data_IF_119751793793
#
_entry.id   IF_119751793793
#
_cell.length_a   1.000
_cell.length_b   1.000
_cell.length_c   1.000
_cell.angle_alpha   90.00
_cell.angle_beta   90.00
_cell.angle_gamma   90.00
#
_symmetry.space_group_name_H-M   'P 1'
#
loop_
_entity.id
_entity.type
_entity.pdbx_description
1 polymer ?
#
# COMPACT_ATOMS: atom_id res chain seq x y z
N UNK A 1 0.21 -40.20 -3.80
CA UNK A 1 1.77 -39.82 -4.32
C UNK A 1 2.40 -38.96 -3.22
N UNK A 2 3.23 -39.23 -2.77
CA UNK A 2 4.38 -38.46 -1.38
C UNK A 2 5.83 -38.19 -2.19
N UNK A 3 6.16 -36.84 -2.25
CA UNK A 3 7.55 -36.66 -1.92
C UNK A 3 8.36 -37.05 -1.36
N UNK A 4 9.14 -37.84 -1.72
CA UNK A 4 10.57 -38.67 -0.81
C UNK A 4 11.24 -38.15 -0.90
N UNK A 5 12.15 -37.46 -2.34
CA UNK A 5 13.34 -36.62 -2.33
C UNK A 5 13.16 -35.44 -3.28
N UNK A 6 13.63 -34.53 -2.45
CA UNK A 6 14.10 -33.34 -3.51
C UNK A 6 15.84 -33.00 -3.47
N UNK A 7 16.01 -32.85 -4.83
CA UNK A 7 17.24 -32.55 -5.42
C UNK A 7 17.64 -31.57 -6.17
N UNK A 8 18.23 -30.13 -5.53
CA UNK A 8 18.35 -29.03 -6.01
C UNK A 8 19.53 -28.85 -7.04
N UNK A 9 19.33 -27.51 -7.93
CA UNK A 9 19.86 -27.46 -9.33
C UNK A 9 21.51 -27.91 -9.22
N UNK A 10 22.39 -27.27 -8.08
CA UNK A 10 23.29 -27.57 -7.57
C UNK A 10 23.85 -29.20 -7.20
N UNK A 11 22.99 -29.53 -6.95
CA UNK A 11 23.53 -31.18 -6.42
C UNK A 11 23.95 -31.91 -7.36
N UNK A 12 24.87 -33.21 -7.48
CA UNK A 12 25.23 -34.16 -8.06
C UNK A 12 24.32 -34.68 -8.69
N UNK A 13 23.20 -35.10 -7.96
CA UNK A 13 21.73 -35.95 -8.71
C UNK A 13 20.91 -35.25 -9.56
N UNK A 14 21.01 -33.47 -9.76
CA UNK A 14 20.68 -32.88 -10.96
C UNK A 14 21.05 -33.03 -12.15
N UNK A 15 22.43 -33.28 -12.36
CA UNK A 15 23.34 -33.12 -13.29
C UNK A 15 22.69 -33.90 -15.19
N UNK A 16 22.26 -34.48 -14.67
CA UNK A 16 21.20 -35.51 -16.16
C UNK A 16 19.97 -34.80 -16.49
N UNK A 17 19.45 -33.51 -15.59
CA UNK A 17 17.93 -32.83 -15.71
C UNK A 17 18.67 -31.54 -15.95
N UNK A 18 19.91 -30.95 -15.06
CA UNK A 18 20.65 -29.76 -15.87
C UNK A 18 21.23 -29.75 -17.47
N UNK A 19 21.53 -30.85 -17.51
CA UNK A 19 21.99 -31.27 -18.79
C UNK A 19 21.03 -30.45 -19.88
N UNK A 20 19.43 -31.23 -19.76
CA UNK A 20 18.73 -30.48 -20.47
C UNK A 20 17.96 -29.40 -20.32
N UNK A 21 17.49 -28.77 -18.88
CA UNK A 21 17.16 -27.56 -18.67
C UNK A 21 17.96 -26.56 -17.82
N UNK A 22 19.16 -26.55 -18.18
CA UNK A 22 20.28 -25.55 -17.49
C UNK A 22 19.71 -24.49 -16.44
N UNK A 23 20.33 -23.75 -16.44
CA UNK A 23 20.06 -22.58 -15.37
C UNK A 23 18.39 -22.33 -14.75
N UNK A 24 17.69 -23.22 -16.47
CA UNK A 24 16.11 -22.66 -15.45
C UNK A 24 15.62 -23.99 -14.60
N UNK A 25 16.35 -24.83 -14.84
CA UNK A 25 16.02 -25.70 -13.63
C UNK A 25 16.22 -25.64 -12.08
N UNK A 26 15.30 -25.53 -11.19
CA UNK A 26 14.88 -25.31 -10.01
C UNK A 26 14.95 -26.37 -9.09
N UNK A 27 14.68 -27.67 -9.36
CA UNK A 27 14.45 -28.62 -8.46
C UNK A 27 14.02 -29.58 -9.10
N UNK A 28 14.69 -31.39 -8.76
CA UNK A 28 14.00 -32.44 -9.36
C UNK A 28 13.30 -33.38 -8.02
N UNK A 29 12.08 -33.55 -7.82
CA UNK A 29 11.74 -34.28 -7.09
C UNK A 29 11.10 -35.51 -7.49
N UNK A 30 11.63 -36.51 -6.59
CA UNK A 30 10.68 -38.39 -6.14
C UNK A 30 9.81 -37.84 -5.68
N UNK A 31 8.63 -38.74 -6.37
CA UNK A 31 7.53 -39.21 -5.72
C UNK A 31 7.15 -40.92 -5.71
N UNK A 32 6.91 -41.28 -4.54
CA UNK A 32 6.27 -42.38 -4.33
C UNK A 32 4.70 -42.35 -4.62
N UNK A 33 4.09 -42.98 -6.04
CA UNK A 33 2.86 -43.62 -5.98
C UNK A 33 2.35 -44.64 -5.29
N UNK A 34 1.69 -44.75 -4.29
CA UNK A 34 1.27 -45.73 -3.55
C UNK A 34 -0.22 -46.68 -4.19
N UNK A 35 -0.73 -45.67 -4.82
CA UNK A 35 -1.63 -46.23 -5.76
C UNK A 35 -1.25 -47.11 -6.93
N UNK A 36 0.03 -46.72 -7.68
CA UNK A 36 0.63 -47.72 -8.65
C UNK A 36 1.60 -48.41 -8.77
N UNK A 37 2.04 -47.99 -7.28
CA UNK A 37 3.62 -48.92 -6.64
C UNK A 37 4.66 -47.70 -8.15
N UNK A 38 4.62 -46.68 -8.20
CA UNK A 38 5.60 -45.96 -8.97
C UNK A 38 6.15 -44.99 -8.44
N UNK A 39 7.58 -44.54 -9.08
CA UNK A 39 8.39 -43.28 -8.60
C UNK A 39 7.91 -42.63 -10.12
N UNK A 40 7.36 -41.17 -9.68
CA UNK A 40 7.47 -40.33 -10.57
C UNK A 40 8.21 -39.38 -9.98
N UNK A 41 9.37 -38.81 -11.29
CA UNK A 41 10.25 -37.70 -10.96
C UNK A 41 9.87 -36.78 -11.83
N UNK A 42 9.28 -35.45 -11.26
CA UNK A 42 9.13 -34.51 -11.56
C UNK A 42 10.47 -32.95 -11.20
N UNK A 43 10.32 -32.26 -12.48
CA UNK A 43 11.14 -30.95 -12.60
C UNK A 43 10.51 -29.81 -12.21
N UNK A 44 10.81 -28.44 -11.61
CA UNK A 44 10.59 -27.56 -11.39
C UNK A 44 11.48 -26.77 -11.80
N UNK A 45 11.09 -25.94 -12.97
CA UNK A 45 11.55 -24.95 -14.09
C UNK A 45 10.86 -23.85 -13.41
N UNK A 46 12.00 -22.87 -13.81
CA UNK A 46 11.87 -21.50 -14.18
C UNK A 46 11.35 -20.95 -15.65
N UNK A 47 9.66 -20.50 -15.61
CA UNK A 47 9.25 -19.64 -16.83
C UNK A 47 9.01 -18.39 -16.60
N UNK A 48 9.10 -17.65 -15.82
CA UNK A 48 8.60 -16.66 -15.79
C UNK A 48 9.70 -15.98 -14.65
N UNK A 49 10.36 -14.75 -14.72
CA UNK A 49 10.72 -13.67 -13.59
C UNK A 49 10.51 -12.44 -13.86
N UNK A 50 10.27 -11.89 -12.70
CA UNK A 50 9.51 -10.47 -13.03
C UNK A 50 9.77 -9.76 -11.64
N UNK A 51 10.11 -8.66 -11.71
CA UNK A 51 10.36 -7.74 -9.96
C UNK A 51 9.23 -7.61 -9.22
N UNK A 52 9.39 -8.24 -7.89
CA UNK A 52 8.41 -8.39 -6.87
C UNK A 52 7.93 -7.10 -6.85
N UNK A 53 6.46 -6.55 -6.78
CA UNK A 53 6.44 -5.38 -6.43
C UNK A 53 7.09 -5.01 -4.76
N UNK A 54 7.61 -3.73 -5.14
CA UNK A 54 8.06 -3.20 -3.57
C UNK A 54 7.65 -3.85 -1.71
N UNK A 55 7.48 -4.16 -1.40
CA UNK A 55 6.88 -4.52 0.02
C UNK A 55 6.10 -3.09 0.89
N UNK A 56 6.92 -2.00 0.58
CA UNK A 56 6.67 -0.69 1.08
C UNK A 56 5.16 -0.46 0.48
N UNK A 57 5.23 -0.56 -0.38
CA UNK A 57 3.36 -0.25 -1.70
C UNK A 57 2.32 -1.53 -0.43
N UNK A 58 2.25 -0.91 0.54
CA UNK A 58 0.39 -1.53 1.10
C UNK A 58 -0.29 -0.41 0.59
N UNK A 59 -0.96 -0.69 -0.69
CA UNK A 59 -1.82 -0.10 -1.06
C UNK A 59 -2.90 0.52 0.14
N UNK A 60 -3.40 -0.28 1.17
CA UNK A 60 -4.30 -0.06 1.96
C UNK A 60 -3.65 0.79 3.22
N UNK A 61 -2.23 1.00 3.09
CA UNK A 61 -2.08 1.60 4.56
C UNK A 61 -1.71 3.00 3.20
N UNK A 62 -0.92 3.34 2.00
CA UNK A 62 -1.15 4.07 1.03
C UNK A 62 -2.67 4.94 1.10
N UNK A 63 -3.81 4.39 0.61
CA UNK A 63 -4.99 4.67 1.12
C UNK A 63 -5.37 5.62 2.17
N UNK A 64 -4.59 5.07 3.32
CA UNK A 64 -5.16 5.57 4.61
C UNK A 64 -4.58 7.13 5.13
N UNK A 65 -3.04 7.03 4.68
CA UNK A 65 -2.23 8.38 5.08
C UNK A 65 -2.77 9.36 3.68
N UNK A 66 -3.02 8.86 2.41
CA UNK A 66 -4.08 10.14 1.94
C UNK A 66 -5.54 10.54 2.36
N UNK A 67 -6.02 9.50 2.36
CA UNK A 67 -7.36 10.01 4.21
C UNK A 67 -6.90 10.71 5.35
N UNK A 68 -6.26 10.49 5.97
CA UNK A 68 -5.29 11.33 7.14
C UNK A 68 -4.98 12.51 6.16
N UNK A 69 -4.64 12.83 5.11
CA UNK A 69 -3.93 14.18 4.47
C UNK A 69 -4.77 15.54 5.24
N UNK A 70 -3.97 16.50 5.45
CA UNK A 70 -4.51 17.94 5.96
C UNK A 70 -4.53 18.38 4.71
N UNK A 71 -5.37 18.87 4.65
CA UNK A 71 -5.96 20.12 3.12
C UNK A 71 -6.11 21.58 3.85
N UNK A 72 -6.28 22.53 2.68
CA UNK A 72 -6.36 23.81 3.34
C UNK A 72 -7.57 24.30 2.52
N UNK A 73 -9.02 24.23 3.02
CA UNK A 73 -10.17 24.76 2.35
C UNK A 73 -10.36 26.15 2.72
N UNK A 74 -10.59 26.80 0.86
CA UNK A 74 -11.33 28.25 0.70
C UNK A 74 -12.66 28.36 1.49
N UNK A 75 -12.53 28.91 2.12
CA UNK A 75 -14.07 29.42 2.27
C UNK A 75 -14.13 30.94 2.79
N UNK A 76 -15.12 31.73 2.00
CA UNK A 76 -14.79 33.15 2.29
C UNK A 76 -15.72 33.78 3.21
N UNK A 77 -14.68 34.86 3.99
CA UNK A 77 -15.26 35.47 5.37
C UNK A 77 -16.97 35.60 5.28
N UNK A 78 -17.67 35.56 4.55
CA UNK A 78 -19.37 35.67 4.35
C UNK A 78 -19.90 34.52 4.78
N UNK A 79 -19.19 33.32 4.26
CA UNK A 79 -19.80 32.12 4.23
C UNK A 79 -20.19 31.71 6.00
N UNK A 80 -20.58 32.52 6.52
CA UNK A 80 -20.67 31.80 8.06
C UNK A 80 -20.92 30.64 8.86
N UNK A 81 -22.02 30.17 7.88
CA UNK A 81 -22.34 28.72 8.58
C UNK A 81 -21.68 27.66 7.89
N UNK A 82 -20.69 27.96 6.61
CA UNK A 82 -19.80 27.23 6.39
C UNK A 82 -18.74 27.12 7.45
N UNK A 83 -18.32 28.43 7.87
CA UNK A 83 -17.25 28.59 8.75
C UNK A 83 -17.26 27.80 10.23
N UNK A 84 -18.29 28.09 10.53
CA UNK A 84 -19.83 27.37 11.95
C UNK A 84 -19.53 25.96 11.92
N UNK A 85 -19.69 25.35 10.52
CA UNK A 85 -19.50 24.20 10.34
C UNK A 85 -18.26 23.12 10.34
N UNK A 86 -17.33 23.81 9.58
CA UNK A 86 -15.94 23.20 10.25
C UNK A 86 -14.90 23.54 10.89
N UNK A 87 -16.11 24.54 11.38
CA UNK A 87 -15.41 24.67 12.72
C UNK A 87 -15.19 23.82 14.05
N UNK A 88 -17.09 23.52 14.53
CA UNK A 88 -17.74 22.39 14.50
C UNK A 88 -16.95 20.84 14.61
N UNK A 89 -16.37 20.43 13.08
CA UNK A 89 -15.65 19.54 12.21
C UNK A 89 -14.31 19.69 12.72
N UNK A 90 -13.77 20.66 13.53
CA UNK A 90 -12.48 20.48 14.37
C UNK A 90 -11.42 21.48 13.55
N UNK A 91 -11.81 22.17 12.05
CA UNK A 91 -11.03 22.48 11.30
C UNK A 91 -10.87 23.77 11.99
N UNK A 92 -8.67 24.26 11.54
CA UNK A 92 -8.39 25.34 12.09
C UNK A 92 -8.33 26.31 11.31
N UNK A 93 -8.34 27.83 11.61
CA UNK A 93 -8.24 28.47 10.84
C UNK A 93 -6.63 29.14 11.02
N UNK A 94 -6.09 29.49 9.49
CA UNK A 94 -4.74 29.98 9.90
C UNK A 94 -4.87 31.50 9.20
N UNK A 95 -4.18 32.15 9.65
CA UNK A 95 -4.47 33.87 9.57
C UNK A 95 -3.11 34.14 8.79
N UNK A 96 -1.98 33.40 8.67
CA UNK A 96 -1.24 33.27 7.76
C UNK A 96 -1.09 32.85 6.31
N UNK A 97 -1.89 31.64 6.30
CA UNK A 97 -2.84 31.31 4.71
C UNK A 97 -4.17 31.92 4.36
N UNK A 98 -5.01 32.54 5.10
CA UNK A 98 -5.92 32.84 5.23
C UNK A 98 -6.86 32.16 4.97
N UNK A 99 -6.86 30.19 5.67
CA UNK A 99 -7.43 28.73 5.20
C UNK A 99 -7.55 28.44 5.71
N UNK A 100 -8.95 27.22 5.97
CA UNK A 100 -9.25 26.52 7.19
C UNK A 100 -8.33 25.25 6.78
N UNK A 101 -7.52 24.61 7.48
CA UNK A 101 -6.94 23.44 7.43
C UNK A 101 -8.06 22.46 8.65
N UNK A 102 -8.18 21.01 7.78
CA UNK A 102 -8.27 20.00 8.50
C UNK A 102 -7.70 18.42 7.45
N UNK A 103 -8.43 17.66 7.73
CA UNK A 103 -8.43 16.00 7.10
C UNK A 103 -9.33 15.98 6.12
N UNK A 104 -8.54 15.72 5.26
CA UNK A 104 -9.05 15.19 3.65
C UNK A 104 -10.38 14.73 3.77
N UNK A 105 -10.64 13.30 4.76
CA UNK A 105 -11.59 12.58 4.97
C UNK A 105 -12.84 13.90 5.25
N UNK A 106 -12.47 14.82 6.32
CA UNK A 106 -13.41 15.99 7.30
C UNK A 106 -14.26 16.83 5.76
N UNK A 107 -13.18 17.36 5.05
CA UNK A 107 -13.51 17.93 4.16
C UNK A 107 -14.62 17.11 2.87
N UNK A 108 -14.02 16.31 2.65
CA UNK A 108 -15.33 14.86 1.94
C UNK A 108 -16.94 14.74 2.32
N UNK A 109 -16.74 14.54 3.76
CA UNK A 109 -17.13 13.91 4.67
C UNK A 109 -18.66 15.37 4.56
N UNK A 110 -18.09 16.98 4.42
CA UNK A 110 -18.88 17.71 4.80
C UNK A 110 -19.48 18.44 3.23
N UNK A 111 -19.00 17.73 2.12
CA UNK A 111 -19.41 18.30 0.78
C UNK A 111 -18.57 19.53 0.07
N UNK A 112 -17.20 19.57 1.05
CA UNK A 112 -16.21 21.21 0.68
C UNK A 112 -15.23 20.44 -0.50
N UNK A 113 -15.21 18.99 -0.87
CA UNK A 113 -13.78 18.91 -1.74
C UNK A 113 -13.49 19.56 -3.24
N UNK A 114 -14.52 20.31 -3.90
CA UNK A 114 -14.10 21.15 -4.83
C UNK A 114 -13.41 22.84 -4.49
N UNK A 115 -13.31 22.68 -2.88
CA UNK A 115 -12.73 23.86 -2.25
C UNK A 115 -11.61 23.42 -1.34
N UNK A 116 -10.99 22.76 -1.66
CA UNK A 116 -9.81 21.95 -1.34
C UNK A 116 -8.79 22.95 -2.25
N UNK A 117 -7.80 23.78 -1.35
CA UNK A 117 -6.74 24.25 -2.31
C UNK A 117 -5.40 23.49 -2.46
N UNK A 118 -4.69 22.70 -3.38
CA UNK A 118 -4.07 22.13 -3.42
C UNK A 118 -2.52 23.00 -3.18
N UNK A 119 -1.37 22.47 -2.42
CA UNK A 119 -0.33 23.46 -1.72
C UNK A 119 -0.45 24.46 -1.10
N UNK A 120 -2.21 24.37 0.00
CA UNK A 120 -2.62 25.50 0.41
C UNK A 120 -2.33 24.89 1.86
N UNK A 121 -2.10 24.36 1.96
CA UNK A 121 -1.76 23.49 4.01
C UNK A 121 -0.40 24.13 3.84
N UNK A 122 0.72 23.73 2.44
CA UNK A 122 2.49 24.59 2.94
C UNK A 122 2.52 26.16 3.38
N UNK A 123 1.26 26.79 2.91
CA UNK A 123 1.22 28.12 3.23
C UNK A 123 0.96 28.43 4.77
N UNK A 124 0.56 27.60 5.72
CA UNK A 124 -0.24 27.64 6.32
C UNK A 124 1.11 27.43 7.57
N UNK A 125 1.83 28.27 8.01
CA UNK A 125 3.31 27.98 8.98
C UNK A 125 2.89 28.16 10.30
N UNK A 126 1.60 28.85 10.11
CA UNK A 126 0.86 29.39 11.98
C UNK A 126 0.23 28.47 12.96
N UNK A 127 -0.22 26.77 11.88
CA UNK A 127 -0.74 25.95 12.60
C UNK A 127 0.04 24.88 12.47
N UNK A 128 -0.13 24.37 13.57
CA UNK A 128 0.48 23.04 13.99
C UNK A 128 -0.38 21.73 13.34
N UNK A 129 0.04 21.10 12.14
CA UNK A 129 -1.04 20.54 11.37
C UNK A 129 -1.26 18.85 12.06
N UNK A 130 -0.17 18.74 12.86
CA UNK A 130 -0.35 17.28 13.48
C UNK A 130 -0.99 17.42 15.03
N UNK A 131 -1.40 18.58 15.27
CA UNK A 131 -2.51 19.09 16.26
C UNK A 131 -4.10 19.16 15.36
N UNK A 132 -4.14 18.92 14.18
CA UNK A 132 -5.44 18.66 13.63
C UNK A 132 -6.05 17.23 13.36
N UNK A 133 -5.01 16.90 13.57
CA UNK A 133 -4.99 15.09 13.29
C UNK A 133 -5.54 14.12 14.99
N UNK A 134 -5.94 15.27 15.89
CA UNK A 134 -6.02 14.78 17.11
C UNK A 134 -7.40 14.75 17.40
N UNK A 135 -7.94 13.55 17.74
CA UNK A 135 -9.17 13.24 18.92
C UNK A 135 -9.89 12.00 17.94
N UNK A 136 -9.63 10.92 17.63
CA UNK A 136 -9.89 9.87 16.70
C UNK A 136 -9.68 8.66 17.04
N UNK A 137 -8.91 8.27 17.85
CA UNK A 137 -8.04 6.73 17.46
C UNK A 137 -8.19 6.42 19.40
N UNK A 138 -9.11 5.74 19.46
CA UNK A 138 -9.15 4.70 20.54
C UNK A 138 -9.91 3.60 20.12
#
# INVERSE_FOLDING_TARGET
>A
MKVTKTIRNDQAGAQRFKRQWGDKLVAVRYRHDSSHDEIITTIEIEVDRRPAPQKDFCLRAHLATQRSEIVALAISFHENDLRLKVKQAGAKWSQQGKLWLTNRNTAISLGLKDRIVEGGADKCLDIDTSLVLGDGYI
#
